data_IF_678615672729
#
_entry.id   IF_678615672729
#
_cell.length_a   1.000
_cell.length_b   1.000
_cell.length_c   1.000
_cell.angle_alpha   90.00
_cell.angle_beta   90.00
_cell.angle_gamma   90.00
#
_symmetry.space_group_name_H-M   'P 1'
#
loop_
_entity.id
_entity.type
_entity.pdbx_description
1 polymer ?
#
# COMPACT_ATOMS: atom_id res chain seq x y z
N UNK A 1 -3.43 6.77 19.91
CA UNK A 1 -2.32 6.21 20.04
C UNK A 1 -1.05 6.98 19.06
N UNK A 2 -0.79 8.01 19.20
CA UNK A 2 -0.41 8.70 18.43
C UNK A 2 1.52 8.35 18.67
N UNK A 3 2.26 8.08 17.43
CA UNK A 3 3.26 7.43 17.50
C UNK A 3 3.88 8.55 17.76
N UNK A 4 5.56 8.82 18.11
CA UNK A 4 5.71 10.13 18.61
C UNK A 4 6.72 9.84 16.92
N UNK A 5 7.67 10.63 16.10
CA UNK A 5 8.66 10.80 15.43
C UNK A 5 9.97 10.29 16.26
N UNK A 6 10.40 9.19 15.63
CA UNK A 6 11.80 9.15 16.26
C UNK A 6 12.89 9.73 15.43
N UNK A 7 12.91 10.89 15.81
CA UNK A 7 14.62 11.47 15.38
C UNK A 7 15.22 11.05 16.53
N UNK A 8 16.15 10.31 16.56
CA UNK A 8 17.81 10.39 16.94
C UNK A 8 18.68 10.82 16.06
N UNK A 9 19.41 11.71 16.52
CA UNK A 9 20.34 12.43 16.53
C UNK A 9 21.77 11.60 15.93
N UNK A 10 22.07 11.36 14.90
CA UNK A 10 23.80 10.40 14.96
C UNK A 10 24.27 11.03 13.46
N UNK A 11 25.18 11.85 13.54
CA UNK A 11 26.00 11.71 12.83
C UNK A 11 27.37 11.40 12.39
N UNK A 12 27.01 9.93 11.58
CA UNK A 12 28.12 9.63 11.25
C UNK A 12 27.84 9.11 9.56
N UNK A 13 29.33 10.22 8.51
CA UNK A 13 29.43 9.85 7.19
C UNK A 13 30.35 8.46 7.00
N UNK A 14 30.11 7.78 6.38
CA UNK A 14 30.78 6.72 5.74
C UNK A 14 29.97 5.32 5.95
N UNK A 15 28.74 5.47 5.48
CA UNK A 15 28.65 3.79 4.38
C UNK A 15 28.05 4.29 3.28
N UNK A 16 28.48 4.60 2.29
CA UNK A 16 27.88 4.39 0.69
C UNK A 16 26.79 3.44 0.53
N UNK A 17 25.54 3.95 0.85
CA UNK A 17 24.91 3.28 0.24
C UNK A 17 24.96 2.68 -1.18
N UNK A 18 24.94 1.62 -1.50
CA UNK A 18 25.15 0.96 -2.78
C UNK A 18 23.67 1.10 -3.33
N UNK A 19 23.23 2.20 -3.95
CA UNK A 19 22.20 2.35 -4.67
C UNK A 19 21.88 1.80 -6.15
N UNK A 20 20.97 1.08 -6.01
CA UNK A 20 20.59 0.74 -7.85
C UNK A 20 20.58 1.77 -8.58
N UNK A 21 20.74 1.96 -10.36
CA UNK A 21 20.18 2.51 -11.23
C UNK A 21 19.19 3.34 -11.10
N UNK A 22 18.18 2.68 -10.76
CA UNK A 22 16.47 2.79 -10.42
C UNK A 22 16.18 3.96 -9.17
N UNK A 23 16.85 3.31 -8.33
CA UNK A 23 16.87 4.17 -6.76
C UNK A 23 17.71 5.31 -7.03
N UNK A 24 18.76 5.51 -7.77
CA UNK A 24 19.49 6.93 -8.05
C UNK A 24 18.62 7.72 -8.71
N UNK A 25 18.01 7.33 -9.56
CA UNK A 25 17.11 7.78 -10.44
C UNK A 25 16.15 8.17 -9.78
N UNK A 26 15.29 7.85 -8.70
CA UNK A 26 14.27 8.43 -8.00
C UNK A 26 14.74 9.46 -7.11
N UNK A 27 16.00 9.24 -7.01
CA UNK A 27 16.88 10.23 -6.02
C UNK A 27 16.65 11.90 -6.82
N UNK A 28 17.28 11.64 -7.80
CA UNK A 28 17.37 12.39 -8.55
C UNK A 28 16.07 13.64 -8.80
N UNK A 29 15.18 12.11 -9.67
CA UNK A 29 13.77 12.96 -9.67
C UNK A 29 12.92 13.82 -8.46
N UNK A 30 13.21 13.11 -7.37
CA UNK A 30 12.34 13.62 -6.68
C UNK A 30 13.37 14.83 -5.25
N UNK A 31 14.54 14.86 -5.85
CA UNK A 31 15.56 16.04 -5.18
C UNK A 31 15.78 15.78 -3.97
N UNK A 32 15.40 14.54 -3.02
CA UNK A 32 15.30 13.97 -2.10
C UNK A 32 16.57 13.03 -1.51
N UNK A 33 17.51 12.98 -0.68
CA UNK A 33 18.21 11.59 -0.49
C UNK A 33 17.47 10.92 0.48
N UNK A 34 17.75 9.28 -0.06
CA UNK A 34 17.49 8.24 0.77
C UNK A 34 17.51 8.37 2.49
N UNK A 35 17.09 7.42 2.85
CA UNK A 35 17.29 7.33 4.86
C UNK A 35 19.02 6.42 4.46
N UNK A 36 20.09 6.81 5.48
CA UNK A 36 21.11 6.28 5.61
C UNK A 36 21.03 4.22 5.92
N UNK A 37 19.85 4.48 6.46
CA UNK A 37 20.09 2.50 6.84
C UNK A 37 18.54 2.23 6.34
N UNK A 38 18.49 1.09 5.79
CA UNK A 38 17.61 0.14 5.08
C UNK A 38 16.68 -0.20 7.13
N UNK A 39 15.51 -0.07 6.71
CA UNK A 39 14.52 -0.79 7.71
C UNK A 39 14.02 -2.12 7.21
N UNK A 40 13.29 -2.60 8.15
CA UNK A 40 12.30 -3.65 8.08
C UNK A 40 10.87 -3.06 8.04
N UNK A 41 9.63 -3.84 7.02
CA UNK A 41 8.69 -2.53 6.96
C UNK A 41 7.85 -4.51 6.92
N UNK A 42 7.10 -4.18 7.95
CA UNK A 42 6.08 -5.97 7.82
C UNK A 42 5.26 -6.37 6.68
N UNK A 43 5.18 -5.08 5.90
CA UNK A 43 4.44 -5.47 4.40
C UNK A 43 5.65 -5.80 3.28
N UNK A 44 6.32 -5.13 3.09
CA UNK A 44 7.62 -4.82 2.35
C UNK A 44 8.56 -5.89 2.45
N UNK A 45 9.35 -5.75 3.58
CA UNK A 45 10.60 -6.78 3.22
C UNK A 45 11.83 -6.12 4.79
N UNK A 46 12.80 -6.69 4.58
CA UNK A 46 13.69 -6.54 5.25
C UNK A 46 14.72 -5.38 5.25
N UNK A 47 14.87 -5.31 3.79
CA UNK A 47 15.88 -4.34 3.31
C UNK A 47 14.99 -2.95 2.45
N UNK A 48 14.67 -1.97 3.28
CA UNK A 48 13.44 -0.89 2.79
C UNK A 48 14.24 0.16 3.50
N UNK A 49 14.43 0.76 2.26
CA UNK A 49 14.76 2.68 2.45
C UNK A 49 13.85 3.15 2.15
N UNK A 50 14.14 4.66 3.00
CA UNK A 50 12.65 5.28 2.49
C UNK A 50 13.36 6.93 2.22
N UNK A 51 12.26 7.65 1.75
CA UNK A 51 12.33 8.82 0.91
C UNK A 51 11.47 9.70 1.74
N UNK A 52 11.71 10.73 2.64
CA UNK A 52 10.36 11.63 3.06
C UNK A 52 10.16 12.93 1.93
N UNK A 53 8.93 12.97 1.13
CA UNK A 53 8.53 13.38 0.08
C UNK A 53 7.52 14.65 0.57
N UNK A 54 7.43 15.69 1.00
CA UNK A 54 6.43 16.51 1.72
C UNK A 54 6.42 16.07 3.00
N UNK A 55 4.80 15.25 3.07
CA UNK A 55 4.32 14.88 4.01
C UNK A 55 3.95 13.53 3.74
N UNK A 56 4.68 12.73 2.52
CA UNK A 56 4.58 11.15 2.31
C UNK A 56 6.27 11.07 2.87
N UNK A 57 5.84 9.56 3.62
CA UNK A 57 6.61 8.67 3.47
C UNK A 57 6.74 7.37 2.18
N UNK A 58 7.96 7.62 1.58
CA UNK A 58 8.32 6.55 0.55
C UNK A 58 8.61 5.61 0.74
N UNK A 59 8.56 4.19 0.85
CA UNK A 59 9.83 3.12 1.11
C UNK A 59 9.51 2.17 -0.10
N UNK A 60 11.28 2.07 -0.31
CA UNK A 60 11.42 1.48 -1.61
C UNK A 60 12.50 0.20 -1.47
N UNK A 61 12.38 -0.34 -1.60
CA UNK A 61 13.26 -1.97 -1.68
C UNK A 61 14.11 -1.92 -3.20
N UNK A 62 14.15 -3.55 -3.70
CA UNK A 62 15.05 -3.74 -5.25
C UNK A 62 14.28 -3.66 -5.85
N UNK A 63 12.80 -3.63 -5.60
CA UNK A 63 12.07 -3.64 -6.94
C UNK A 63 11.41 -2.86 -7.81
N UNK A 64 10.80 -2.67 -8.78
CA UNK A 64 9.70 -1.46 -9.42
C UNK A 64 8.72 -0.85 -8.68
N UNK A 65 8.33 -1.05 -7.24
CA UNK A 65 6.98 -0.97 -6.96
C UNK A 65 7.82 -0.07 -5.45
N UNK A 66 6.80 1.26 -5.64
CA UNK A 66 7.48 2.34 -4.24
C UNK A 66 6.14 1.97 -3.71
N UNK A 67 5.67 2.55 -2.22
CA UNK A 67 5.11 2.03 -1.56
C UNK A 67 4.95 3.56 -0.63
N UNK A 68 3.94 3.95 -0.67
CA UNK A 68 3.45 5.46 0.21
C UNK A 68 2.62 5.01 1.15
N UNK A 69 3.19 5.57 2.43
CA UNK A 69 2.46 5.85 3.39
C UNK A 69 1.30 6.67 3.77
N UNK A 70 0.31 6.87 3.92
CA UNK A 70 -1.06 7.59 3.66
C UNK A 70 -1.62 7.25 5.61
N UNK A 71 -1.07 6.90 6.13
CA UNK A 71 -1.79 6.34 7.32
C UNK A 71 -1.43 7.71 8.23
N UNK A 72 -0.45 8.27 8.56
CA UNK A 72 -0.33 9.69 9.06
C UNK A 72 -0.46 11.45 8.20
N UNK A 73 -0.88 10.81 7.07
CA UNK A 73 -1.31 12.20 5.95
C UNK A 73 -3.23 12.90 6.19
N UNK A 74 -3.17 14.21 6.23
CA UNK A 74 -4.71 14.44 6.88
C UNK A 74 -5.35 14.97 5.17
N UNK A 75 -4.13 15.02 4.38
CA UNK A 75 -4.94 15.89 3.20
C UNK A 75 -4.06 15.11 1.76
N UNK A 76 -4.33 15.39 0.33
CA UNK A 76 -4.24 14.53 -0.89
C UNK A 76 -3.18 15.60 -1.80
N UNK A 77 -3.29 16.97 -0.87
CA UNK A 77 -2.67 18.14 -2.27
C UNK A 77 -1.40 17.54 -2.67
N UNK A 78 -0.63 16.64 -2.31
CA UNK A 78 1.35 16.54 -2.98
C UNK A 78 1.08 15.17 -3.35
N UNK A 79 0.10 14.31 -3.11
CA UNK A 79 -0.04 12.99 -3.55
C UNK A 79 -0.20 12.65 -5.21
N UNK A 80 -1.06 13.67 -6.15
CA UNK A 80 -0.68 13.72 -7.48
C UNK A 80 0.71 13.94 -8.32
N UNK A 81 1.37 14.74 -7.38
CA UNK A 81 2.71 15.08 -8.00
C UNK A 81 3.75 14.17 -7.36
N UNK A 82 3.69 13.26 -6.84
CA UNK A 82 4.53 12.60 -6.57
C UNK A 82 4.05 11.03 -6.86
N UNK A 83 2.99 10.43 -6.79
CA UNK A 83 2.50 9.80 -8.22
C UNK A 83 3.20 9.74 -9.36
N UNK A 84 3.35 11.20 -9.97
CA UNK A 84 3.86 11.46 -11.30
C UNK A 84 5.24 11.34 -11.14
N UNK A 85 5.93 11.67 -10.28
CA UNK A 85 7.31 11.36 -10.17
C UNK A 85 8.21 10.51 -9.73
N UNK A 86 7.35 9.60 -9.03
CA UNK A 86 7.22 7.99 -9.11
C UNK A 86 7.03 7.66 -10.60
N UNK A 87 6.15 7.73 -11.36
CA UNK A 87 6.25 7.05 -12.56
C UNK A 87 7.27 7.78 -13.34
N UNK A 88 7.56 9.16 -13.57
CA UNK A 88 8.89 9.19 -14.20
C UNK A 88 10.28 8.39 -14.03
N UNK A 89 10.36 8.42 -12.49
CA UNK A 89 11.61 7.60 -11.85
C UNK A 89 11.45 5.97 -12.45
N UNK A 90 10.03 5.21 -13.30
CA UNK A 90 10.12 4.31 -13.64
C UNK A 90 10.01 3.57 -12.40
N UNK A 91 9.06 3.87 -11.59
CA UNK A 91 8.17 2.76 -10.19
C UNK A 91 6.77 2.83 -10.36
N UNK A 92 5.97 1.64 -9.82
CA UNK A 92 5.21 1.68 -9.77
C UNK A 92 4.56 2.27 -8.40
N UNK A 93 2.96 3.31 -8.04
CA UNK A 93 3.56 3.64 -6.86
C UNK A 93 2.05 2.39 -6.18
N UNK A 94 2.32 2.29 -4.92
CA UNK A 94 1.46 1.56 -4.11
C UNK A 94 1.35 2.30 -2.63
N UNK A 95 -0.02 2.38 -2.74
CA UNK A 95 -0.78 3.63 -1.25
C UNK A 95 -0.66 2.34 -0.40
N UNK A 96 -0.45 2.35 1.26
CA UNK A 96 -0.04 1.27 1.99
C UNK A 96 -1.76 1.78 2.52
N UNK A 97 -2.34 0.34 3.11
CA UNK A 97 -3.20 0.76 4.45
C UNK A 97 -4.31 1.62 4.13
N UNK A 98 -4.84 1.31 2.30
CA UNK A 98 -5.58 2.84 2.09
C UNK A 98 -7.28 2.87 2.89
N UNK A 99 -7.57 1.91 3.51
CA UNK A 99 -8.78 1.54 4.45
C UNK A 99 -8.65 2.45 5.58
N UNK A 100 -7.01 2.63 6.07
CA UNK A 100 -7.11 3.16 7.28
C UNK A 100 -6.83 4.54 7.23
N UNK A 101 -6.43 4.94 6.26
CA UNK A 101 -6.25 6.79 5.81
C UNK A 101 -7.45 7.30 5.97
N UNK A 102 -7.59 8.38 6.89
CA UNK A 102 -9.21 9.24 7.03
C UNK A 102 -8.87 10.20 5.75
N UNK A 103 -7.42 10.72 5.23
CA UNK A 103 -7.53 11.45 3.84
C UNK A 103 -8.45 10.54 2.72
N UNK A 104 -8.32 9.28 2.44
CA UNK A 104 -9.05 8.41 1.61
C UNK A 104 -10.80 7.81 2.05
N UNK A 105 -11.36 8.15 3.50
CA UNK A 105 -12.69 8.24 3.61
C UNK A 105 -13.67 9.29 3.89
N UNK A 106 -13.19 9.52 2.22
CA UNK A 106 -14.55 10.52 1.88
C UNK A 106 -15.29 10.18 1.09
N UNK A 107 -16.55 11.12 0.53
CA UNK A 107 -17.76 10.55 0.16
C UNK A 107 -17.47 10.73 -1.44
N UNK A 108 -16.12 10.94 -2.04
CA UNK A 108 -16.06 11.32 -3.41
C UNK A 108 -15.38 10.36 -3.98
N UNK A 109 -14.72 9.23 -2.73
CA UNK A 109 -13.63 8.06 -3.20
C UNK A 109 -12.68 8.16 -3.85
N UNK A 110 -11.72 8.95 -3.24
CA UNK A 110 -10.47 9.47 -3.77
C UNK A 110 -9.42 8.43 -4.11
N UNK A 111 -9.89 7.34 -3.35
CA UNK A 111 -8.98 6.35 -3.90
C UNK A 111 -9.46 5.77 -4.98
N UNK A 112 -10.62 5.81 -5.77
CA UNK A 112 -10.80 5.05 -6.88
C UNK A 112 -9.97 5.94 -8.03
N UNK A 113 -10.12 7.26 -7.69
CA UNK A 113 -9.30 8.39 -8.59
C UNK A 113 -7.62 7.76 -8.66
N UNK A 114 -7.14 7.75 -7.70
CA UNK A 114 -5.77 7.10 -7.65
C UNK A 114 -5.26 5.80 -8.38
N UNK A 115 -6.24 5.09 -8.38
CA UNK A 115 -6.14 3.63 -8.86
C UNK A 115 -6.42 3.68 -10.44
N UNK A 116 -7.33 4.84 -10.88
CA UNK A 116 -7.38 4.47 -12.30
C UNK A 116 -6.45 5.81 -12.63
N UNK A 117 -5.58 6.39 -12.49
CA UNK A 117 -4.23 6.70 -12.57
C UNK A 117 -2.91 5.96 -12.57
N UNK A 118 -3.20 4.85 -12.09
CA UNK A 118 -2.22 3.81 -12.27
C UNK A 118 -1.52 3.12 -10.63
N UNK A 119 -2.40 4.36 -10.15
CA UNK A 119 -1.69 3.69 -8.36
C UNK A 119 -2.19 2.67 -8.07
N UNK A 120 -1.19 1.35 -7.05
CA UNK A 120 -1.92 0.31 -6.85
C UNK A 120 -2.49 0.52 -5.19
N UNK A 121 -2.86 -0.40 -4.52
CA UNK A 121 -3.78 -0.75 -3.48
C UNK A 121 -2.99 -1.87 -2.75
N UNK A 122 -2.50 -1.88 -1.51
CA UNK A 122 -1.87 -2.50 -0.49
C UNK A 122 -2.93 -2.86 1.06
N UNK A 123 -3.88 -3.65 0.99
CA UNK A 123 -4.85 -3.65 1.67
C UNK A 123 -4.27 -4.35 3.23
N UNK A 124 -4.44 -4.16 4.30
CA UNK A 124 -4.01 -4.52 5.59
C UNK A 124 -4.96 -6.39 5.81
N UNK A 125 -4.30 -7.06 6.15
CA UNK A 125 -4.48 -8.24 6.36
C UNK A 125 -5.31 -8.42 7.77
N UNK A 126 -4.77 -7.69 8.95
CA UNK A 126 -5.38 -7.34 10.04
C UNK A 126 -6.85 -6.72 9.81
N UNK A 127 -7.07 -5.99 8.72
CA UNK A 127 -8.30 -4.96 8.62
C UNK A 127 -9.12 -5.96 7.76
N UNK A 128 -9.01 -7.43 7.22
CA UNK A 128 -9.76 -8.43 6.68
C UNK A 128 -10.00 -9.20 7.81
N UNK A 129 -9.07 -9.44 8.72
CA UNK A 129 -9.07 -10.30 9.73
C UNK A 129 -10.01 -9.57 10.76
N UNK A 130 -10.57 -8.52 11.00
CA UNK A 130 -11.73 -7.55 11.39
C UNK A 130 -10.62 -6.95 12.98
N UNK A 131 -9.45 -7.13 12.86
CA UNK A 131 -8.53 -6.55 13.98
C UNK A 131 -8.13 -5.21 14.17
N UNK A 132 -8.76 -4.63 12.84
CA UNK A 132 -8.63 -3.17 12.70
C UNK A 132 -10.10 -2.13 13.20
N UNK A 133 -9.58 -0.91 14.03
CA UNK A 133 -11.08 -0.90 14.28
C UNK A 133 -12.04 -0.07 13.16
N UNK A 134 -13.15 0.44 13.60
CA UNK A 134 -14.49 1.21 13.01
C UNK A 134 -14.83 0.29 11.93
N UNK A 135 -14.38 1.15 10.69
CA UNK A 135 -15.20 0.56 8.74
C UNK A 135 -13.74 -0.20 8.01
N UNK A 136 -12.83 -0.14 8.61
CA UNK A 136 -11.99 -0.76 8.21
C UNK A 136 -12.14 -2.25 7.29
N UNK A 137 -12.82 -3.14 8.12
CA UNK A 137 -13.28 -4.01 7.44
C UNK A 137 -14.17 -4.22 6.56
N UNK A 138 -14.41 -3.55 6.36
CA UNK A 138 -15.76 -3.29 5.23
C UNK A 138 -15.55 -2.44 4.32
N UNK A 139 -14.48 -1.56 4.43
CA UNK A 139 -13.65 -0.64 3.55
C UNK A 139 -12.64 -1.98 2.86
N UNK A 140 -12.28 -2.40 3.44
CA UNK A 140 -11.18 -3.68 2.52
C UNK A 140 -11.70 -4.73 1.69
N UNK A 141 -12.58 -5.13 2.37
CA UNK A 141 -13.60 -6.04 1.02
C UNK A 141 -14.28 -5.11 0.27
N UNK A 142 -14.85 -4.10 0.34
CA UNK A 142 -15.31 -3.45 -0.83
C UNK A 142 -14.07 -2.71 -1.81
N UNK A 143 -13.01 -2.73 -1.13
CA UNK A 143 -11.77 -2.10 -2.19
C UNK A 143 -11.20 -3.36 -3.27
N UNK A 144 -11.28 -4.50 -2.00
CA UNK A 144 -10.90 -5.64 -3.09
C UNK A 144 -12.17 -5.97 -4.31
N UNK A 145 -13.32 -6.42 -3.97
CA UNK A 145 -14.70 -6.21 -4.48
C UNK A 145 -14.59 -5.43 -5.46
N UNK A 146 -13.93 -4.29 -5.78
CA UNK A 146 -13.88 -2.81 -7.10
C UNK A 146 -13.37 -3.14 -7.39
N UNK A 147 -11.89 -3.68 -7.52
CA UNK A 147 -10.38 -4.10 -7.96
C UNK A 147 -9.56 -2.87 -8.01
N UNK A 148 -9.47 -1.85 -6.02
CA UNK A 148 -8.70 -1.07 -6.14
C UNK A 148 -7.73 -1.40 -5.34
N UNK A 149 -7.97 -2.85 -4.82
CA UNK A 149 -6.87 -3.52 -3.87
C UNK A 149 -6.43 -4.52 -4.62
N UNK A 150 -4.99 -5.09 -4.15
CA UNK A 150 -3.83 -5.25 -5.38
C UNK A 150 -3.32 -6.36 -4.58
N UNK A 151 -3.01 -5.98 -3.70
CA UNK A 151 -2.28 -6.38 -2.56
C UNK A 151 -3.11 -6.85 -0.97
N UNK A 152 -2.91 -8.05 -0.33
CA UNK A 152 -2.34 -7.99 1.26
C UNK A 152 -1.28 -7.62 1.89
N UNK A 153 -0.93 -6.94 2.89
CA UNK A 153 -0.03 -6.86 3.64
C UNK A 153 -0.19 -6.90 4.73
N UNK A 154 1.01 -7.26 6.05
CA UNK A 154 1.04 -7.21 7.05
C UNK A 154 1.41 -5.43 7.40
N UNK A 155 1.04 -4.63 8.11
CA UNK A 155 0.89 -3.31 9.07
C UNK A 155 1.78 -3.55 10.30
N UNK A 156 1.83 -4.77 10.77
CA UNK A 156 2.93 -5.09 12.18
C UNK A 156 3.92 -6.04 12.03
N UNK A 157 4.64 -5.81 13.08
CA UNK A 157 5.65 -7.02 12.90
C UNK A 157 4.94 -8.22 13.30
N UNK A 158 3.93 -8.20 14.64
CA UNK A 158 3.33 -9.51 15.24
C UNK A 158 2.72 -10.06 14.23
N UNK A 159 2.68 -9.91 13.03
CA UNK A 159 1.44 -10.24 11.89
C UNK A 159 2.01 -11.78 11.67
N UNK A 160 1.61 -13.12 11.97
CA UNK A 160 2.71 -14.02 11.56
C UNK A 160 2.05 -14.75 9.85
N UNK A 161 3.09 -15.54 9.47
CA UNK A 161 2.34 -16.00 8.21
C UNK A 161 0.73 -16.94 7.89
N UNK A 162 0.12 -17.22 8.97
CA UNK A 162 -0.96 -17.83 9.31
C UNK A 162 -1.74 -16.87 9.55
N UNK A 163 -1.42 -15.58 9.59
CA UNK A 163 -2.74 -14.55 9.50
C UNK A 163 -2.96 -13.76 8.09
N UNK A 164 -1.96 -13.58 7.47
CA UNK A 164 -1.58 -13.83 5.81
C UNK A 164 -2.70 -14.89 5.38
N UNK A 165 -2.02 -15.82 5.72
CA UNK A 165 -3.31 -17.09 5.17
C UNK A 165 -4.52 -17.04 5.34
N UNK A 166 -4.82 -16.66 6.71
CA UNK A 166 -5.88 -16.73 7.24
C UNK A 166 -6.69 -15.47 6.37
N UNK A 167 -6.01 -14.52 6.54
CA UNK A 167 -7.00 -13.50 5.29
C UNK A 167 -7.12 -13.17 3.93
N UNK A 168 -6.18 -14.26 3.36
CA UNK A 168 -6.95 -14.40 1.43
C UNK A 168 -7.73 -15.98 1.93
N UNK A 169 -7.98 -16.88 2.72
CA UNK A 169 -9.02 -17.63 3.04
C UNK A 169 -10.37 -16.93 3.54
N UNK A 170 -10.02 -15.62 4.03
CA UNK A 170 -11.64 -14.68 4.33
C UNK A 170 -12.02 -14.09 2.94
N UNK A 171 -11.07 -14.15 2.26
CA UNK A 171 -10.74 -13.01 0.88
C UNK A 171 -11.83 -14.07 -0.26
N UNK A 172 -11.35 -15.20 -0.29
CA UNK A 172 -12.11 -16.72 -1.12
C UNK A 172 -13.25 -16.93 -0.83
N UNK A 173 -13.62 -17.02 1.04
CA UNK A 173 -14.70 -16.83 1.52
C UNK A 173 -15.95 -15.93 1.13
N UNK A 174 -15.42 -14.72 1.01
CA UNK A 174 -16.63 -13.82 0.95
C UNK A 174 -16.47 -12.86 -0.36
N UNK A 175 -15.89 -13.17 -1.22
CA UNK A 175 -15.46 -12.19 -2.67
C UNK A 175 -15.36 -13.68 -3.67
N UNK A 176 -14.68 -14.33 -3.70
CA UNK A 176 -14.43 -16.07 -4.30
C UNK A 176 -12.52 -16.31 -4.83
N UNK A 177 -12.81 -17.33 -5.01
CA UNK A 177 -11.35 -18.29 -5.32
C UNK A 177 -10.38 -17.02 -6.19
N UNK A 178 -10.96 -16.65 -7.26
CA UNK A 178 -10.45 -16.17 -8.21
C UNK A 178 -9.52 -14.48 -7.55
N UNK A 179 -10.54 -13.94 -6.76
CA UNK A 179 -9.92 -12.58 -6.30
C UNK A 179 -9.03 -12.77 -5.42
N UNK A 180 -9.04 -13.67 -4.32
CA UNK A 180 -8.02 -13.82 -3.21
C UNK A 180 -6.86 -14.61 -4.01
N UNK A 181 -6.90 -15.21 -5.37
CA UNK A 181 -5.72 -15.81 -6.01
C UNK A 181 -4.83 -14.87 -6.53
N UNK A 182 -5.77 -14.05 -7.85
CA UNK A 182 -5.06 -12.44 -7.90
C UNK A 182 -4.22 -12.07 -6.94
N UNK A 183 -4.73 -11.87 -6.01
CA UNK A 183 -3.81 -11.03 -4.72
C UNK A 183 -3.07 -11.68 -4.46
N UNK A 184 -2.77 -12.78 -4.46
CA UNK A 184 -1.77 -14.09 -4.14
C UNK A 184 -0.76 -13.68 -4.73
N UNK A 185 -1.14 -14.16 -6.16
CA UNK A 185 -0.08 -14.00 -7.03
C UNK A 185 0.65 -12.62 -7.89
N UNK A 186 -0.04 -11.58 -7.30
CA UNK A 186 0.25 -10.56 -7.23
C UNK A 186 1.34 -9.95 -6.28
N UNK A 187 0.81 -10.39 -4.89
CA UNK A 187 2.34 -10.44 -4.03
C UNK A 187 3.90 -10.78 -4.42
N UNK A 188 3.25 -12.41 -4.57
CA UNK A 188 4.52 -13.12 -5.36
C UNK A 188 5.25 -12.42 -6.13
N UNK A 189 4.52 -12.03 -7.49
CA UNK A 189 5.34 -11.29 -8.42
C UNK A 189 5.91 -9.63 -8.08
N UNK A 190 5.36 -8.90 -7.02
CA UNK A 190 6.09 -7.78 -6.57
C UNK A 190 7.22 -8.33 -6.01
N UNK A 191 7.66 -9.20 -5.42
CA UNK A 191 8.53 -9.90 -4.59
C UNK A 191 9.74 -10.37 -5.69
N UNK A 192 8.85 -10.47 -6.78
CA UNK A 192 10.40 -11.35 -7.52
C UNK A 192 10.32 -10.18 -8.92
N UNK A 193 10.38 -8.76 -8.75
CA UNK A 193 10.30 -7.39 -9.62
C UNK A 193 9.44 -7.70 -10.76
N UNK A 194 7.97 -8.42 -10.87
CA UNK A 194 7.31 -8.84 -12.34
C UNK A 194 5.86 -8.07 -12.04
N UNK A 195 5.93 -7.83 -13.23
CA UNK A 195 4.50 -7.08 -13.50
C UNK A 195 3.38 -7.90 -12.94
N UNK A 196 2.55 -7.24 -11.69
CA UNK A 196 1.26 -7.27 -11.63
C UNK A 196 -0.10 -7.43 -12.72
N UNK A 197 -1.27 -8.20 -12.04
CA UNK A 197 -2.26 -8.42 -13.03
C UNK A 197 -3.42 -7.54 -11.88
N UNK A 198 -3.90 -6.39 -12.97
CA UNK A 198 -4.41 -5.53 -12.96
C UNK A 198 -5.92 -5.39 -13.34
N UNK A 199 -6.82 -5.79 -12.35
CA UNK A 199 -8.42 -5.44 -13.22
C UNK A 199 -9.09 -3.95 -13.35
N UNK A 200 -9.80 -4.21 -14.02
CA UNK A 200 -10.14 -2.40 -14.61
C UNK A 200 -11.08 -2.00 -13.12
N UNK A 201 -10.86 -1.17 -12.27
CA UNK A 201 -11.04 -0.17 -11.46
C UNK A 201 -12.53 0.23 -11.05
N UNK A 202 -13.70 -0.52 -10.27
CA UNK A 202 -14.87 -0.44 -10.29
C UNK A 202 -15.73 1.22 -9.23
N UNK A 203 -16.48 2.15 -10.02
CA UNK A 203 -16.40 3.39 -9.02
C UNK A 203 -17.12 2.86 -8.51
N UNK A 204 -17.13 2.77 -6.50
CA UNK A 204 -18.16 2.09 -5.96
C UNK A 204 -17.75 3.00 -4.22
N UNK A 205 -18.45 3.11 -3.79
CA UNK A 205 -18.55 3.93 -2.19
C UNK A 205 -17.69 2.88 -1.43
N UNK A 206 -16.90 2.46 -0.83
CA UNK A 206 -15.87 1.48 -0.20
C UNK A 206 -16.55 1.53 1.09
N UNK A 207 -17.00 2.63 1.32
CA UNK A 207 -17.62 2.95 2.43
C UNK A 207 -18.77 2.47 3.27
N UNK A 208 -19.65 2.16 2.55
CA UNK A 208 -21.24 1.63 2.48
C UNK A 208 -21.03 -0.09 2.31
N UNK A 209 -21.67 -0.44 3.62
CA UNK A 209 -21.42 -2.05 3.51
C UNK A 209 -22.81 -2.30 1.95
N UNK A 210 -22.14 -3.08 1.59
CA UNK A 210 -22.47 -4.06 0.46
C UNK A 210 -24.14 -4.07 0.77
N UNK A 211 -25.38 -3.45 -0.23
CA UNK A 211 -26.58 -4.21 0.29
C UNK A 211 -26.87 -5.27 -0.28
N UNK A 212 -27.33 -6.36 1.08
CA UNK A 212 -27.49 -7.75 0.76
C UNK A 212 -28.67 -7.89 -0.08
N UNK A 213 -28.05 -8.32 -1.89
CA UNK A 213 -29.15 -9.11 -2.71
C UNK A 213 -29.36 -10.33 -1.75
N UNK A 214 -30.31 -10.51 -1.43
CA UNK A 214 -31.07 -11.48 -1.17
C UNK A 214 -31.25 -12.12 -2.87
N UNK A 215 -30.47 -13.37 -2.30
CA UNK A 215 -31.11 -14.61 -3.84
C UNK A 215 -32.13 -15.06 -3.23
N UNK A 216 -33.61 -14.49 -3.23
CA UNK A 216 -34.30 -15.73 -3.49
C UNK A 216 -34.20 -16.73 -4.66
N UNK A 217 -33.59 -18.04 -4.43
CA UNK A 217 -34.06 -19.42 -5.20
C UNK A 217 -33.97 -20.50 -4.87
#
# INVERSE_FOLDING_TARGET
>A
MVYPPMISSEFSDKNSIFLSERQKRLQETLSRPFSYKAVHHPGIGSMVYTIVYEDHTVYINDTRYAYIDIASIHRLSSIDSLLYDLELAGYYPVILYPELSDALLTHDTPFYRLVRKGCLGMISASSLLGRNPGKAQVIAYNMARGNLAHFIGSERDEMREDDIKAAYAKVESKIGSEAAETLRSNRERVSADDHVEVDLPVKMDYMKRPKRRFFSQ
#
